data_IF_309690758630
#
_entry.id   IF_309690758630
#
_cell.length_a   1.000
_cell.length_b   1.000
_cell.length_c   1.000
_cell.angle_alpha   90.00
_cell.angle_beta   90.00
_cell.angle_gamma   90.00
#
_symmetry.space_group_name_H-M   'P 1'
#
loop_
_entity.id
_entity.type
_entity.pdbx_description
1 polymer ?
#
# COMPACT_ATOMS: atom_id res chain seq x y z
N UNK A 1 103.65 -172.48 -50.44
CA UNK A 1 102.64 -173.11 -50.32
C UNK A 1 103.10 -172.80 -48.59
N UNK A 2 101.91 -172.71 -48.16
CA UNK A 2 100.65 -173.24 -48.32
C UNK A 2 99.37 -172.48 -47.93
N UNK A 3 98.35 -172.06 -48.52
CA UNK A 3 96.64 -171.72 -48.32
C UNK A 3 96.09 -171.44 -47.42
N UNK A 4 94.98 -170.28 -47.94
CA UNK A 4 93.59 -170.35 -47.54
C UNK A 4 92.80 -169.56 -46.59
N UNK A 5 91.64 -169.37 -46.72
CA UNK A 5 90.70 -167.73 -46.01
C UNK A 5 89.66 -167.77 -45.20
N UNK A 6 88.62 -167.03 -45.18
CA UNK A 6 88.56 -165.61 -44.22
C UNK A 6 87.65 -165.01 -43.24
N UNK A 7 87.02 -164.29 -42.74
CA UNK A 7 86.11 -163.79 -42.21
C UNK A 7 86.02 -162.04 -42.33
N UNK A 8 84.42 -161.99 -42.05
CA UNK A 8 84.18 -160.33 -42.96
C UNK A 8 83.36 -159.53 -42.06
N UNK A 9 83.19 -159.46 -41.12
CA UNK A 9 81.81 -159.04 -40.10
C UNK A 9 82.04 -158.10 -38.99
N UNK A 10 82.96 -157.36 -38.85
CA UNK A 10 83.92 -156.48 -37.54
C UNK A 10 84.04 -154.94 -38.34
N UNK A 11 84.06 -154.64 -39.90
CA UNK A 11 83.89 -153.13 -40.22
C UNK A 11 82.54 -152.57 -40.05
N UNK A 12 81.03 -153.39 -39.73
CA UNK A 12 79.95 -153.03 -40.02
C UNK A 12 79.58 -152.21 -38.38
N UNK A 13 80.50 -152.41 -37.61
CA UNK A 13 79.74 -152.09 -36.04
C UNK A 13 80.60 -150.88 -35.58
N UNK A 14 81.71 -150.40 -36.07
CA UNK A 14 82.31 -149.53 -35.56
C UNK A 14 81.76 -147.95 -36.23
N UNK A 15 81.44 -148.17 -37.28
CA UNK A 15 80.79 -146.99 -38.06
C UNK A 15 79.52 -146.38 -37.49
N UNK A 16 78.62 -147.29 -36.96
CA UNK A 16 76.63 -146.84 -36.67
C UNK A 16 77.67 -146.01 -34.69
N UNK A 17 78.22 -146.43 -34.46
CA UNK A 17 78.74 -145.88 -32.96
C UNK A 17 79.07 -144.56 -33.24
N UNK A 18 80.46 -144.41 -34.05
CA UNK A 18 80.59 -142.70 -34.33
C UNK A 18 79.54 -142.40 -35.23
N UNK A 19 78.36 -142.56 -36.06
CA UNK A 19 77.41 -141.91 -36.39
C UNK A 19 76.26 -141.18 -35.12
N UNK A 20 76.24 -142.33 -33.78
CA UNK A 20 75.36 -141.47 -32.93
C UNK A 20 75.93 -141.16 -31.91
N UNK A 21 77.38 -140.75 -32.02
CA UNK A 21 78.18 -139.84 -31.24
C UNK A 21 78.18 -138.41 -31.40
N UNK A 22 78.02 -138.07 -32.93
CA UNK A 22 77.63 -136.92 -33.76
C UNK A 22 76.54 -136.51 -33.79
N UNK A 23 75.49 -137.21 -33.64
CA UNK A 23 73.83 -137.00 -33.68
C UNK A 23 74.10 -136.00 -32.47
N UNK A 24 74.15 -136.59 -31.19
CA UNK A 24 73.97 -136.63 -29.81
C UNK A 24 74.93 -135.11 -29.42
N UNK A 25 75.73 -134.80 -30.21
CA UNK A 25 76.62 -133.42 -29.87
C UNK A 25 75.88 -131.97 -30.34
N UNK A 26 75.03 -132.43 -31.94
CA UNK A 26 74.10 -131.46 -32.23
C UNK A 26 73.24 -131.25 -31.40
N UNK A 27 72.02 -131.90 -30.91
CA UNK A 27 71.04 -131.81 -30.07
C UNK A 27 71.44 -130.40 -28.90
N UNK A 28 72.50 -131.04 -28.12
CA UNK A 28 72.79 -130.18 -27.00
C UNK A 28 73.30 -128.75 -27.44
N UNK A 29 73.64 -128.40 -28.64
CA UNK A 29 74.00 -127.18 -29.09
C UNK A 29 72.65 -126.54 -29.39
N UNK A 30 72.07 -127.53 -30.12
CA UNK A 30 70.78 -126.56 -30.40
C UNK A 30 69.75 -126.20 -28.79
N UNK A 31 69.16 -127.14 -27.97
CA UNK A 31 69.08 -127.34 -26.94
C UNK A 31 69.36 -125.94 -25.48
N UNK A 32 70.86 -125.24 -25.99
CA UNK A 32 71.43 -124.40 -24.90
C UNK A 32 71.22 -122.99 -25.95
N UNK A 33 71.01 -122.71 -27.31
CA UNK A 33 70.58 -121.85 -28.05
C UNK A 33 69.08 -121.59 -28.02
N UNK A 34 68.42 -122.37 -27.50
CA UNK A 34 66.85 -122.25 -27.24
C UNK A 34 66.71 -121.40 -25.82
N UNK A 35 67.61 -121.73 -25.03
CA UNK A 35 67.38 -121.17 -23.51
C UNK A 35 67.87 -119.85 -23.37
N UNK A 36 69.01 -119.15 -24.49
CA UNK A 36 69.28 -118.14 -24.67
C UNK A 36 68.05 -116.69 -25.32
N UNK A 37 67.77 -117.21 -26.47
CA UNK A 37 66.65 -116.75 -27.50
C UNK A 37 65.41 -116.58 -26.24
N UNK A 38 65.05 -117.13 -25.15
CA UNK A 38 64.03 -117.24 -24.52
C UNK A 38 64.15 -115.96 -23.37
N UNK A 39 65.25 -116.28 -22.67
CA UNK A 39 65.68 -114.71 -21.41
C UNK A 39 66.16 -113.23 -22.45
N UNK A 40 66.78 -113.36 -23.59
CA UNK A 40 66.54 -111.91 -24.65
C UNK A 40 65.30 -111.62 -24.57
N UNK A 41 64.29 -112.57 -25.53
CA UNK A 41 62.82 -112.33 -25.41
C UNK A 41 62.15 -111.71 -24.31
N UNK A 42 62.17 -112.16 -23.44
CA UNK A 42 61.72 -111.47 -21.78
C UNK A 42 61.92 -110.11 -21.39
N UNK A 43 63.47 -110.29 -21.42
CA UNK A 43 64.20 -109.11 -21.41
C UNK A 43 63.60 -107.71 -22.11
N UNK A 44 63.33 -108.12 -23.12
CA UNK A 44 62.94 -106.94 -24.53
C UNK A 44 61.73 -106.25 -24.32
N UNK A 45 60.87 -107.72 -23.76
CA UNK A 45 59.12 -106.65 -23.04
C UNK A 45 59.16 -106.25 -22.03
N UNK A 46 60.02 -106.20 -20.83
CA UNK A 46 60.10 -105.06 -19.86
C UNK A 46 60.62 -103.90 -19.94
N UNK A 47 61.66 -103.94 -20.71
CA UNK A 47 62.19 -102.45 -21.01
C UNK A 47 60.96 -101.81 -21.85
N UNK A 48 60.02 -102.30 -22.84
CA UNK A 48 59.32 -101.60 -23.64
C UNK A 48 57.96 -101.45 -22.84
N UNK A 49 57.43 -101.97 -21.78
CA UNK A 49 56.69 -101.51 -21.32
C UNK A 49 56.62 -100.61 -19.94
N UNK A 50 58.03 -100.43 -19.60
CA UNK A 50 58.63 -99.13 -18.61
C UNK A 50 58.58 -97.93 -19.55
N UNK A 51 59.20 -98.10 -20.51
CA UNK A 51 59.14 -96.95 -21.63
C UNK A 51 57.91 -96.28 -22.15
N UNK A 52 57.25 -97.34 -21.85
CA UNK A 52 55.71 -96.43 -22.34
C UNK A 52 54.56 -96.27 -21.88
N UNK A 53 54.86 -96.25 -20.44
CA UNK A 53 54.60 -95.61 -19.40
C UNK A 53 55.40 -94.26 -18.63
N UNK A 54 56.73 -94.33 -19.07
CA UNK A 54 57.32 -92.86 -18.93
C UNK A 54 56.38 -91.84 -19.75
N UNK A 55 56.61 -92.52 -20.96
CA UNK A 55 56.08 -91.41 -22.60
C UNK A 55 54.61 -91.11 -21.74
N UNK A 56 53.83 -91.69 -21.69
CA UNK A 56 52.10 -91.38 -21.24
C UNK A 56 51.88 -90.47 -20.38
N UNK A 57 52.97 -90.44 -19.43
CA UNK A 57 53.29 -89.16 -17.85
C UNK A 57 53.78 -87.86 -18.53
N UNK A 58 54.31 -87.97 -19.46
CA UNK A 58 54.89 -86.99 -19.56
C UNK A 58 54.01 -86.36 -20.62
N UNK A 59 53.45 -86.98 -21.92
CA UNK A 59 52.40 -85.85 -22.45
C UNK A 59 51.45 -85.77 -21.97
N UNK A 60 51.03 -86.26 -20.59
CA UNK A 60 49.53 -86.13 -19.58
C UNK A 60 49.60 -84.58 -18.94
N UNK A 61 51.06 -84.81 -18.51
CA UNK A 61 51.59 -83.50 -17.85
C UNK A 61 51.43 -82.26 -18.73
N UNK A 62 52.31 -82.37 -19.60
CA UNK A 62 52.32 -81.75 -20.87
C UNK A 62 50.96 -80.83 -21.28
N UNK A 63 50.43 -81.72 -21.71
CA UNK A 63 48.78 -81.38 -21.91
C UNK A 63 47.95 -80.70 -21.01
N UNK A 64 48.26 -80.86 -19.52
CA UNK A 64 47.38 -80.23 -19.08
C UNK A 64 48.31 -79.13 -17.91
N UNK A 65 49.69 -78.90 -18.32
CA UNK A 65 50.03 -77.33 -17.94
C UNK A 65 49.47 -76.42 -19.70
N UNK A 66 49.28 -77.52 -21.12
CA UNK A 66 49.00 -76.42 -21.97
C UNK A 66 47.70 -75.67 -21.84
N UNK A 67 46.71 -76.67 -20.67
CA UNK A 67 45.51 -76.30 -20.78
C UNK A 67 45.39 -75.44 -19.66
N UNK A 68 46.48 -75.37 -18.85
CA UNK A 68 46.41 -74.28 -17.61
C UNK A 68 46.67 -72.91 -18.00
N UNK A 69 47.78 -73.15 -19.04
CA UNK A 69 47.77 -71.39 -19.72
C UNK A 69 46.77 -71.26 -20.73
N UNK A 70 46.20 -72.19 -21.79
CA UNK A 70 45.54 -71.53 -22.14
C UNK A 70 43.91 -70.83 -21.12
N UNK A 71 43.38 -71.32 -20.23
CA UNK A 71 42.51 -70.84 -18.77
C UNK A 71 43.15 -69.66 -18.40
N UNK A 72 44.51 -69.49 -18.20
CA UNK A 72 45.06 -68.45 -17.37
C UNK A 72 44.79 -67.29 -18.97
N UNK A 73 45.29 -67.45 -19.71
CA UNK A 73 45.19 -66.63 -20.78
C UNK A 73 43.77 -66.08 -21.34
N UNK A 74 42.82 -66.84 -21.68
CA UNK A 74 41.72 -66.54 -21.23
C UNK A 74 41.27 -65.83 -20.45
N UNK A 75 41.44 -66.06 -18.91
CA UNK A 75 40.84 -65.83 -17.37
C UNK A 75 41.68 -64.13 -17.54
N UNK A 76 42.73 -64.17 -17.99
CA UNK A 76 43.65 -62.79 -17.80
C UNK A 76 42.96 -61.74 -19.13
N UNK A 77 42.60 -62.45 -20.61
CA UNK A 77 41.47 -61.83 -21.04
C UNK A 77 40.19 -61.46 -20.60
N UNK A 78 39.33 -62.00 -19.76
CA UNK A 78 38.22 -62.13 -19.84
C UNK A 78 38.20 -60.77 -18.62
N UNK A 79 39.53 -61.12 -17.33
CA UNK A 79 39.80 -59.87 -16.59
C UNK A 79 40.29 -58.49 -17.13
N UNK A 80 41.01 -58.23 -17.82
CA UNK A 80 41.28 -56.81 -18.73
C UNK A 80 39.85 -56.43 -19.33
N UNK A 81 38.76 -57.48 -19.88
CA UNK A 81 37.72 -57.22 -20.42
C UNK A 81 36.37 -56.50 -19.58
N UNK A 82 36.31 -57.20 -18.76
CA UNK A 82 35.75 -56.66 -17.27
C UNK A 82 36.36 -55.56 -16.87
N UNK A 83 37.43 -55.25 -16.82
CA UNK A 83 38.11 -54.24 -15.73
C UNK A 83 38.05 -52.63 -16.90
N UNK A 84 38.12 -52.99 -18.12
CA UNK A 84 37.50 -51.93 -19.09
C UNK A 84 35.82 -51.85 -18.94
N UNK A 85 34.92 -52.62 -18.98
CA UNK A 85 33.51 -52.83 -18.86
C UNK A 85 33.69 -51.72 -17.75
N UNK A 86 33.97 -52.06 -16.20
CA UNK A 86 33.89 -51.39 -15.05
C UNK A 86 34.00 -49.83 -15.63
N UNK A 87 35.54 -49.33 -15.99
CA UNK A 87 35.84 -48.31 -16.15
C UNK A 87 35.30 -47.53 -17.22
N UNK A 88 34.20 -48.02 -18.19
CA UNK A 88 33.22 -47.63 -18.82
C UNK A 88 32.02 -47.08 -18.19
N UNK A 89 31.64 -48.02 -17.17
CA UNK A 89 30.15 -48.02 -16.67
C UNK A 89 30.57 -46.92 -15.81
N UNK A 90 31.88 -46.79 -14.47
CA UNK A 90 32.14 -45.91 -14.37
C UNK A 90 31.93 -44.64 -15.02
N UNK A 91 32.57 -44.45 -16.26
CA UNK A 91 32.32 -43.02 -17.03
C UNK A 91 31.08 -42.98 -17.45
N UNK A 92 30.37 -43.47 -17.91
CA UNK A 92 28.59 -43.34 -17.86
C UNK A 92 28.05 -43.54 -16.57
N UNK A 93 28.18 -44.08 -15.63
CA UNK A 93 28.15 -43.04 -14.30
C UNK A 93 27.94 -41.47 -13.83
N UNK A 94 29.43 -41.54 -13.82
CA UNK A 94 29.79 -40.18 -13.33
C UNK A 94 29.43 -39.21 -14.64
N UNK A 95 29.30 -39.49 -16.26
CA UNK A 95 28.27 -38.39 -17.16
C UNK A 95 27.07 -38.15 -16.42
N UNK A 96 25.99 -39.79 -16.28
CA UNK A 96 24.91 -39.05 -16.04
C UNK A 96 24.98 -38.57 -14.57
N UNK A 97 25.71 -38.12 -13.54
CA UNK A 97 25.97 -37.96 -12.21
C UNK A 97 25.77 -36.50 -12.44
N UNK A 98 26.81 -36.03 -13.10
CA UNK A 98 27.20 -34.72 -13.79
C UNK A 98 25.59 -34.39 -14.73
N UNK A 99 25.12 -35.06 -15.39
CA UNK A 99 23.85 -34.47 -16.16
C UNK A 99 22.69 -33.88 -14.80
N UNK A 100 22.64 -34.95 -14.17
CA UNK A 100 21.94 -34.81 -12.95
C UNK A 100 22.22 -33.46 -12.42
N UNK A 101 22.89 -33.25 -11.70
CA UNK A 101 23.85 -32.59 -10.88
C UNK A 101 23.30 -31.19 -11.82
N UNK A 102 23.61 -30.80 -13.14
CA UNK A 102 23.51 -30.01 -14.02
C UNK A 102 22.19 -29.78 -14.42
N UNK A 103 21.26 -30.27 -14.62
CA UNK A 103 19.88 -30.31 -14.22
C UNK A 103 19.55 -29.51 -13.04
N UNK A 104 19.62 -30.28 -11.83
CA UNK A 104 19.48 -29.39 -10.37
C UNK A 104 19.90 -28.24 -10.31
N UNK A 105 21.31 -27.73 -10.95
CA UNK A 105 21.66 -26.50 -10.91
C UNK A 105 20.66 -25.70 -11.98
N UNK A 106 20.57 -25.77 -12.99
CA UNK A 106 19.45 -25.44 -13.65
C UNK A 106 18.32 -25.32 -13.33
N UNK A 107 17.73 -26.08 -12.53
CA UNK A 107 16.29 -26.22 -11.51
C UNK A 107 16.42 -24.97 -10.70
N UNK A 108 17.33 -25.13 -9.92
CA UNK A 108 17.65 -24.04 -8.72
C UNK A 108 18.05 -22.56 -9.29
N UNK A 109 18.70 -22.37 -10.21
CA UNK A 109 18.32 -21.11 -10.92
C UNK A 109 17.50 -20.84 -11.52
N UNK A 110 16.88 -21.49 -12.31
CA UNK A 110 15.06 -21.10 -12.56
C UNK A 110 13.95 -20.54 -11.06
N UNK A 111 14.25 -21.47 -10.26
CA UNK A 111 13.50 -21.45 -9.55
C UNK A 111 13.82 -19.87 -8.40
N UNK A 112 15.18 -20.14 -7.92
CA UNK A 112 15.68 -18.48 -7.91
C UNK A 112 15.05 -17.43 -8.74
N UNK A 113 15.29 -17.43 -9.84
CA UNK A 113 14.66 -16.11 -11.04
C UNK A 113 13.01 -16.10 -10.74
N UNK A 114 12.44 -17.16 -10.32
CA UNK A 114 11.06 -17.30 -10.75
C UNK A 114 10.86 -16.54 -9.14
N UNK A 115 11.09 -16.57 -8.07
CA UNK A 115 11.27 -16.55 -6.61
C UNK A 115 11.59 -14.93 -6.49
N UNK A 116 12.62 -14.05 -7.49
CA UNK A 116 13.27 -12.74 -7.54
C UNK A 116 11.95 -12.11 -8.20
N UNK A 117 11.20 -12.80 -9.51
CA UNK A 117 10.33 -12.34 -10.35
C UNK A 117 9.07 -11.76 -9.72
N UNK A 118 8.51 -13.25 -8.98
CA UNK A 118 6.93 -13.01 -7.91
C UNK A 118 7.43 -12.38 -7.09
N UNK A 119 8.68 -11.79 -6.10
CA UNK A 119 8.80 -10.97 -5.21
C UNK A 119 9.16 -8.97 -5.99
N UNK A 120 9.43 -9.41 -7.12
CA UNK A 120 9.53 -8.08 -7.57
C UNK A 120 8.15 -7.56 -8.17
N UNK A 121 7.21 -8.75 -8.13
CA UNK A 121 5.65 -8.35 -8.93
C UNK A 121 4.88 -7.98 -7.69
N UNK A 122 5.04 -8.98 -6.36
CA UNK A 122 4.85 -8.06 -5.28
C UNK A 122 4.99 -7.10 -5.05
N UNK A 123 6.16 -6.24 -4.51
CA UNK A 123 6.88 -5.57 -4.37
C UNK A 123 6.06 -4.08 -5.48
N UNK A 124 6.00 -4.17 -6.59
CA UNK A 124 5.44 -3.57 -7.13
C UNK A 124 4.02 -3.35 -7.27
N UNK A 125 3.17 -4.34 -6.72
CA UNK A 125 1.49 -4.32 -6.31
C UNK A 125 1.17 -3.67 -5.37
N UNK A 126 2.33 -4.07 -3.79
CA UNK A 126 2.21 -3.70 -2.80
C UNK A 126 2.47 -2.04 -2.96
N UNK A 127 3.71 -1.44 -3.65
CA UNK A 127 3.80 0.32 -3.92
C UNK A 127 2.53 0.73 -4.80
N UNK A 128 2.08 0.05 -5.36
CA UNK A 128 0.69 0.50 -6.24
C UNK A 128 -0.82 0.89 -5.11
N UNK A 129 -0.78 -0.41 -4.12
CA UNK A 129 -1.70 -0.11 -3.25
C UNK A 129 -1.60 0.86 -2.21
N UNK A 130 -0.07 0.92 -1.58
CA UNK A 130 -0.10 2.28 -1.08
C UNK A 130 -0.26 3.54 -1.63
N UNK A 131 0.49 3.88 -2.91
CA UNK A 131 -0.27 4.86 -3.85
C UNK A 131 -1.79 5.14 -3.89
N UNK A 132 -2.54 3.97 -3.84
CA UNK A 132 -3.69 4.49 -4.09
C UNK A 132 -4.33 4.41 -2.69
N UNK A 133 -3.82 4.30 -1.91
CA UNK A 133 -4.33 4.24 -0.54
C UNK A 133 -4.00 5.72 0.22
N UNK A 134 -2.63 6.29 -0.50
CA UNK A 134 -2.41 7.62 -0.26
C UNK A 134 -3.18 8.58 -0.72
N UNK A 135 -3.75 8.55 -2.12
CA UNK A 135 -4.17 9.56 -3.22
C UNK A 135 -5.82 9.49 -2.41
N UNK A 136 -6.50 8.31 -2.65
CA UNK A 136 -7.63 8.40 -1.90
C UNK A 136 -7.58 8.81 -0.46
N UNK A 137 -6.67 8.88 0.68
CA UNK A 137 -7.12 9.49 2.21
C UNK A 137 -6.27 11.06 1.76
N UNK A 138 -5.33 11.47 0.97
CA UNK A 138 -5.34 12.90 0.42
C UNK A 138 -6.44 13.29 -0.50
N UNK A 139 -7.62 12.72 -1.03
CA UNK A 139 -8.59 13.36 -1.54
C UNK A 139 -9.55 13.24 -0.91
N UNK A 140 -9.86 11.98 0.40
CA UNK A 140 -10.52 12.47 1.20
C UNK A 140 -10.34 13.80 2.34
N UNK A 141 -8.77 14.35 2.72
CA UNK A 141 -8.65 15.12 3.41
C UNK A 141 -8.99 16.38 2.81
N UNK A 142 -8.64 16.50 1.49
CA UNK A 142 -9.15 17.72 0.66
C UNK A 142 -11.01 17.74 0.71
N UNK A 143 -11.56 16.57 0.74
CA UNK A 143 -13.18 16.82 0.97
C UNK A 143 -13.14 17.07 2.29
N UNK A 144 -13.05 16.71 3.28
CA UNK A 144 -12.99 16.85 5.02
C UNK A 144 -12.93 18.40 5.02
N UNK A 145 -11.64 19.06 4.33
CA UNK A 145 -11.11 20.66 4.79
C UNK A 145 -12.26 21.19 4.08
N UNK A 146 -12.89 21.20 2.84
CA UNK A 146 -13.76 21.92 1.68
C UNK A 146 -15.31 21.95 2.79
N UNK A 147 -15.70 20.38 3.35
CA UNK A 147 -16.35 20.39 4.17
C UNK A 147 -16.77 21.44 5.69
N UNK A 148 -15.17 21.14 5.85
CA UNK A 148 -15.29 22.18 7.76
C UNK A 148 -15.67 23.50 7.12
N UNK A 149 -14.82 23.99 5.77
CA UNK A 149 -14.51 25.44 5.49
C UNK A 149 -16.14 26.00 5.34
N UNK A 150 -16.48 24.83 4.67
CA UNK A 150 -18.27 25.09 4.01
C UNK A 150 -19.05 25.29 5.48
N UNK A 151 -18.78 24.60 6.51
CA UNK A 151 -19.58 24.13 7.39
C UNK A 151 -19.73 25.50 9.01
N UNK A 152 -17.99 25.98 8.66
CA UNK A 152 -17.54 27.36 9.50
C UNK A 152 -18.06 28.24 8.99
N UNK A 153 -18.16 28.54 7.22
CA UNK A 153 -18.98 30.01 6.54
C UNK A 153 -20.10 29.61 6.87
N UNK A 154 -21.16 28.58 6.64
CA UNK A 154 -22.62 28.68 7.04
C UNK A 154 -22.54 29.52 8.25
N UNK A 155 -22.13 29.13 9.80
CA UNK A 155 -21.88 29.08 10.81
C UNK A 155 -21.88 30.74 10.78
N UNK A 156 -20.52 31.46 10.41
CA UNK A 156 -20.39 32.90 9.51
C UNK A 156 -21.42 33.72 9.49
N UNK A 157 -21.97 33.26 8.47
CA UNK A 157 -23.18 33.51 8.07
C UNK A 157 -24.48 33.95 9.04
N UNK A 158 -24.85 32.47 9.69
CA UNK A 158 -25.85 32.90 10.63
C UNK A 158 -25.43 33.92 11.57
N UNK A 159 -23.85 33.77 12.30
CA UNK A 159 -23.74 35.18 13.41
C UNK A 159 -23.93 36.41 12.95
N UNK A 160 -23.50 36.32 11.31
CA UNK A 160 -23.62 38.02 10.67
C UNK A 160 -25.13 37.96 10.90
N UNK A 161 -26.29 37.50 10.37
CA UNK A 161 -27.58 37.65 10.63
C UNK A 161 -28.06 37.85 11.70
N UNK A 162 -27.67 37.37 12.98
CA UNK A 162 -28.07 37.14 14.16
C UNK A 162 -27.51 38.72 14.38
N UNK A 163 -26.44 39.32 14.20
CA UNK A 163 -25.97 40.57 14.62
C UNK A 163 -26.49 41.64 13.74
N UNK A 164 -27.01 41.43 12.34
CA UNK A 164 -28.16 41.99 11.70
C UNK A 164 -29.61 42.30 12.61
N UNK A 165 -30.27 41.24 12.68
CA UNK A 165 -30.72 41.22 13.49
C UNK A 165 -31.38 42.06 14.97
N UNK A 166 -30.10 41.88 16.15
CA UNK A 166 -29.87 42.75 17.13
C UNK A 166 -29.78 44.16 16.67
N UNK A 167 -28.77 44.32 15.65
CA UNK A 167 -28.33 46.04 15.67
C UNK A 167 -30.26 46.76 14.76
N UNK A 168 -30.99 45.42 14.14
CA UNK A 168 -32.32 45.97 13.90
C UNK A 168 -32.67 46.56 14.84
N UNK A 169 -33.12 45.68 16.04
CA UNK A 169 -34.26 45.44 17.46
C UNK A 169 -33.32 46.55 18.27
N UNK A 170 -32.14 46.61 17.95
CA UNK A 170 -31.66 48.17 19.07
C UNK A 170 -31.55 49.39 18.65
N UNK A 171 -31.91 49.51 17.31
CA UNK A 171 -32.18 50.52 16.35
C UNK A 171 -33.69 50.92 16.58
N UNK A 172 -34.61 50.31 16.78
CA UNK A 172 -35.79 50.66 17.01
C UNK A 172 -36.14 50.42 19.03
N UNK A 173 -35.59 50.09 19.65
CA UNK A 173 -35.91 50.80 20.72
C UNK A 173 -35.00 51.87 21.02
N UNK A 174 -33.74 51.72 20.24
CA UNK A 174 -33.21 53.69 20.53
C UNK A 174 -34.73 54.50 19.44
N UNK A 175 -34.96 54.87 18.44
CA UNK A 175 -35.46 55.49 17.78
C UNK A 175 -37.39 55.02 18.56
N UNK A 176 -37.63 54.41 19.34
CA UNK A 176 -38.86 54.57 20.60
C UNK A 176 -38.78 55.11 21.24
N UNK A 177 -37.35 55.02 21.98
CA UNK A 177 -36.34 56.56 23.12
C UNK A 177 -36.42 57.63 22.92
N UNK A 178 -36.11 57.86 21.76
CA UNK A 178 -35.86 59.05 21.11
C UNK A 178 -37.03 59.83 20.77
N UNK A 179 -38.26 58.97 20.59
CA UNK A 179 -39.84 59.61 20.63
C UNK A 179 -40.11 59.73 21.37
N UNK A 180 -40.03 59.31 22.65
CA UNK A 180 -40.99 59.46 23.99
C UNK A 180 -40.08 60.75 24.87
N UNK A 181 -38.89 60.86 24.60
CA UNK A 181 -38.26 62.30 24.97
C UNK A 181 -38.69 63.15 24.22
N UNK A 182 -38.65 63.18 22.33
CA UNK A 182 -39.20 63.98 22.19
C UNK A 182 -41.06 64.19 21.79
N UNK A 183 -41.51 63.75 23.05
CA UNK A 183 -42.64 63.91 23.28
C UNK A 183 -42.71 64.98 24.67
N UNK A 184 -42.07 63.91 25.71
CA UNK A 184 -41.79 64.99 26.74
C UNK A 184 -41.26 66.44 27.03
N UNK A 185 -40.27 66.41 25.74
CA UNK A 185 -39.71 68.00 25.41
C UNK A 185 -41.14 69.05 25.03
N UNK A 186 -41.75 68.20 24.11
CA UNK A 186 -43.13 69.02 23.33
C UNK A 186 -43.82 69.39 24.51
N UNK A 187 -44.31 68.23 25.27
CA UNK A 187 -44.89 68.55 26.80
C UNK A 187 -44.91 69.74 27.19
N UNK A 188 -43.32 69.68 27.32
CA UNK A 188 -42.83 70.85 29.16
C UNK A 188 -42.74 71.93 27.80
N UNK A 189 -42.71 71.82 26.94
CA UNK A 189 -43.06 73.52 25.76
C UNK A 189 -44.30 74.04 26.14
N UNK A 190 -44.71 72.87 25.74
CA UNK A 190 -46.52 73.57 25.63
C UNK A 190 -47.27 73.76 27.09
N UNK A 191 -46.94 73.26 28.00
CA UNK A 191 -46.70 73.50 29.65
C UNK A 191 -46.32 75.03 29.96
N UNK A 192 -45.24 75.18 29.46
CA UNK A 192 -44.36 76.74 29.34
C UNK A 192 -45.25 77.65 28.64
N UNK A 193 -45.78 77.66 27.41
CA UNK A 193 -46.58 78.16 26.78
C UNK A 193 -48.07 78.33 27.07
N UNK A 194 -48.58 77.78 27.96
CA UNK A 194 -49.64 78.09 28.81
C UNK A 194 -49.47 78.52 29.84
N UNK A 195 -48.55 78.43 30.63
CA UNK A 195 -48.09 79.28 31.99
C UNK A 195 -47.79 80.35 31.50
N UNK A 196 -47.40 80.88 30.68
CA UNK A 196 -47.42 82.04 29.57
C UNK A 196 -48.54 83.24 29.82
N UNK A 197 -49.33 81.78 28.58
CA UNK A 197 -50.48 82.62 28.13
C UNK A 197 -51.45 82.81 29.83
N UNK A 198 -51.90 82.27 30.33
CA UNK A 198 -52.43 82.65 31.66
C UNK A 198 -51.54 84.35 32.15
N UNK A 199 -50.71 84.14 32.67
CA UNK A 199 -49.77 84.44 33.17
C UNK A 199 -49.75 86.22 32.20
N UNK A 200 -49.91 86.31 31.17
CA UNK A 200 -50.04 87.28 30.12
C UNK A 200 -51.38 88.05 29.98
N UNK A 201 -52.98 86.78 29.84
CA UNK A 201 -53.93 87.29 30.03
C UNK A 201 -54.15 87.77 31.80
N UNK A 202 -53.66 87.72 32.57
CA UNK A 202 -53.91 87.84 34.47
C UNK A 202 -53.42 89.34 34.56
N UNK A 203 -52.17 89.50 33.23
CA UNK A 203 -51.56 90.82 33.72
C UNK A 203 -52.40 91.58 32.78
N UNK A 204 -53.09 91.59 31.30
CA UNK A 204 -54.11 91.91 30.86
C UNK A 204 -55.50 92.92 31.56
N UNK A 205 -55.84 91.76 32.37
CA UNK A 205 -56.82 91.90 33.57
C UNK A 205 -56.86 92.74 34.65
N UNK A 206 -55.23 92.63 34.79
CA UNK A 206 -54.87 93.70 35.93
C UNK A 206 -54.85 95.23 35.39
N UNK A 207 -54.16 95.59 34.24
CA UNK A 207 -54.55 96.14 33.35
C UNK A 207 -55.59 97.05 33.19
N UNK A 208 -56.57 96.54 32.94
CA UNK A 208 -58.05 96.59 33.24
C UNK A 208 -58.25 97.46 34.04
N UNK A 209 -58.47 96.72 34.94
CA UNK A 209 -59.07 96.89 36.20
C UNK A 209 -58.61 98.32 36.51
N UNK A 210 -57.62 98.12 36.33
CA UNK A 210 -56.66 99.81 36.82
C UNK A 210 -57.31 100.96 36.23
N UNK A 211 -57.33 100.85 34.88
CA UNK A 211 -58.08 101.97 34.13
C UNK A 211 -59.69 101.95 34.19
N UNK A 212 -60.14 101.08 34.71
CA UNK A 212 -61.70 101.02 34.56
C UNK A 212 -61.52 101.82 36.55
N UNK A 213 -60.49 101.65 37.48
CA UNK A 213 -61.00 102.40 38.65
C UNK A 213 -60.10 104.06 38.12
N UNK A 214 -59.15 104.01 37.35
CA UNK A 214 -59.01 105.53 37.13
C UNK A 214 -60.16 106.26 36.44
N UNK A 215 -60.74 105.41 35.17
CA UNK A 215 -62.29 105.98 34.69
C UNK A 215 -62.92 106.68 35.89
N UNK A 216 -62.88 105.67 37.08
CA UNK A 216 -64.29 105.85 37.83
C UNK A 216 -64.05 107.32 39.00
N UNK A 217 -62.70 107.22 38.74
CA UNK A 217 -62.30 108.88 39.97
C UNK A 217 -62.70 109.73 38.72
N UNK A 218 -62.52 109.86 37.30
CA UNK A 218 -63.31 111.21 36.24
C UNK A 218 -64.64 111.58 36.85
N UNK A 219 -65.10 112.72 36.96
CA UNK A 219 -66.21 113.70 37.47
C UNK A 219 -67.14 113.68 36.28
N UNK A 220 -66.60 114.04 34.97
CA UNK A 220 -67.45 114.02 33.83
C UNK A 220 -67.94 112.50 33.27
N UNK A 221 -69.07 112.28 33.46
CA UNK A 221 -69.92 111.26 32.99
C UNK A 221 -69.70 110.96 31.66
N UNK A 222 -69.41 111.35 30.75
CA UNK A 222 -69.28 111.39 28.95
C UNK A 222 -67.84 110.95 29.02
N UNK A 223 -66.83 111.36 29.44
CA UNK A 223 -65.76 111.40 29.55
C UNK A 223 -65.01 109.34 30.15
N UNK A 224 -65.65 109.33 31.48
CA UNK A 224 -65.69 108.20 32.08
C UNK A 224 -66.27 107.39 31.80
N UNK A 225 -67.49 107.51 30.42
CA UNK A 225 -67.74 105.76 29.99
C UNK A 225 -67.16 105.84 28.44
N UNK A 226 -66.44 106.82 28.15
CA UNK A 226 -65.48 106.51 27.26
C UNK A 226 -64.21 105.93 27.44
N UNK A 227 -63.79 106.27 28.33
CA UNK A 227 -62.61 105.83 29.36
C UNK A 227 -62.80 104.52 29.09
N UNK A 228 -63.62 104.16 30.36
CA UNK A 228 -64.39 102.45 30.55
C UNK A 228 -64.25 101.86 29.08
N UNK A 229 -65.03 102.07 28.02
CA UNK A 229 -65.07 101.83 26.85
C UNK A 229 -63.76 101.36 25.72
N UNK A 230 -62.85 102.88 26.64
CA UNK A 230 -61.43 101.94 25.66
C UNK A 230 -60.48 101.04 26.32
N UNK A 231 -60.87 101.15 27.66
CA UNK A 231 -60.25 99.98 28.50
C UNK A 231 -60.82 98.56 27.87
N UNK A 232 -61.87 98.20 27.96
CA UNK A 232 -62.99 97.52 27.45
C UNK A 232 -61.96 96.43 26.11
N UNK A 233 -62.16 97.84 25.14
CA UNK A 233 -61.67 97.77 23.34
C UNK A 233 -60.23 96.84 23.46
N UNK A 234 -59.55 98.06 24.37
CA UNK A 234 -57.88 97.82 24.32
C UNK A 234 -57.33 96.56 25.21
N UNK A 235 -57.97 95.79 26.26
CA UNK A 235 -57.93 94.74 26.82
C UNK A 235 -58.51 93.68 26.05
N UNK A 236 -59.72 93.81 25.19
CA UNK A 236 -60.35 92.80 24.30
C UNK A 236 -59.44 92.58 23.14
N UNK A 237 -58.60 93.38 22.92
CA UNK A 237 -57.42 93.47 21.61
C UNK A 237 -56.08 93.08 21.83
N UNK A 238 -55.78 93.05 23.00
CA UNK A 238 -54.72 92.70 23.45
C UNK A 238 -54.87 91.14 24.07
N UNK A 239 -55.65 90.62 24.33
CA UNK A 239 -56.70 89.28 24.69
C UNK A 239 -56.33 88.37 23.17
N UNK A 240 -56.67 89.26 22.11
CA UNK A 240 -56.69 88.42 21.03
C UNK A 240 -55.65 88.43 20.64
N UNK A 241 -54.97 89.05 20.65
CA UNK A 241 -53.00 89.67 20.02
C UNK A 241 -52.31 88.22 21.28
N UNK A 242 -52.67 88.18 22.63
CA UNK A 242 -51.98 86.71 23.07
C UNK A 242 -52.48 85.20 22.84
N UNK A 243 -54.25 85.21 22.19
CA UNK A 243 -54.52 84.18 21.81
C UNK A 243 -53.83 83.59 20.79
N UNK A 244 -53.64 84.90 19.66
CA UNK A 244 -53.26 84.18 18.21
C UNK A 244 -51.36 84.03 18.20
N UNK A 245 -51.19 84.80 19.32
CA UNK A 245 -49.92 84.35 19.60
C UNK A 245 -49.36 82.97 20.17
N UNK A 246 -50.07 82.80 21.23
CA UNK A 246 -50.50 81.58 21.80
C UNK A 246 -50.61 80.31 20.93
N UNK A 247 -51.58 80.07 20.23
CA UNK A 247 -51.85 79.38 18.87
C UNK A 247 -50.75 79.35 17.85
N UNK A 248 -50.18 80.57 17.51
CA UNK A 248 -49.09 80.13 16.87
C UNK A 248 -48.09 79.12 17.57
N UNK A 249 -47.55 79.74 18.91
CA UNK A 249 -46.66 79.04 19.54
C UNK A 249 -47.15 77.50 19.44
N UNK A 250 -48.09 77.04 20.05
CA UNK A 250 -48.47 75.60 19.67
C UNK A 250 -48.45 74.55 18.56
N UNK A 251 -49.02 75.92 17.34
CA UNK A 251 -48.92 75.00 16.33
C UNK A 251 -46.85 74.90 16.08
N UNK A 252 -46.48 75.57 16.14
CA UNK A 252 -45.40 75.52 15.84
C UNK A 252 -44.54 74.38 16.68
N UNK A 253 -44.67 74.43 18.14
CA UNK A 253 -44.20 73.19 18.80
C UNK A 253 -45.01 71.60 18.32
N UNK A 254 -46.20 71.86 17.62
CA UNK A 254 -46.53 70.43 16.84
C UNK A 254 -45.80 70.17 15.66
N UNK A 255 -46.11 71.01 14.96
CA UNK A 255 -45.08 70.87 13.46
C UNK A 255 -43.48 71.03 13.64
N UNK A 256 -43.15 71.21 14.74
CA UNK A 256 -41.85 70.79 15.18
C UNK A 256 -41.52 68.88 15.85
N UNK A 257 -42.62 69.09 16.56
CA UNK A 257 -42.87 67.38 17.12
C UNK A 257 -42.46 66.78 16.22
N UNK A 258 -43.88 66.70 15.39
CA UNK A 258 -44.10 65.62 13.83
C UNK A 258 -43.26 65.84 13.11
N UNK A 259 -42.33 66.66 12.58
CA UNK A 259 -41.16 66.65 12.00
C UNK A 259 -39.90 65.92 11.96
N UNK A 260 -39.73 66.26 13.83
CA UNK A 260 -38.63 65.42 14.40
C UNK A 260 -38.81 64.02 14.61
N UNK A 261 -40.55 63.63 14.58
CA UNK A 261 -40.62 61.99 14.81
C UNK A 261 -40.02 61.66 13.24
N UNK A 262 -40.97 62.38 12.01
CA UNK A 262 -40.87 62.14 10.78
C UNK A 262 -39.23 61.37 10.97
N UNK A 263 -38.56 62.84 10.81
CA UNK A 263 -36.84 62.77 10.73
C UNK A 263 -36.33 61.11 11.27
N UNK A 264 -36.26 61.36 12.32
CA UNK A 264 -36.35 59.92 13.29
C UNK A 264 -36.61 58.87 13.22
N UNK A 265 -38.08 58.37 12.42
CA UNK A 265 -38.49 57.50 11.47
C UNK A 265 -37.51 56.95 10.17
N UNK A 266 -37.21 58.16 9.02
CA UNK A 266 -36.53 57.92 8.22
C UNK A 266 -35.22 57.45 8.85
N UNK A 267 -34.17 57.94 9.73
CA UNK A 267 -32.69 57.46 9.62
C UNK A 267 -33.32 56.55 10.47
N UNK A 268 -33.85 55.74 11.48
CA UNK A 268 -33.92 54.44 12.08
C UNK A 268 -34.16 53.75 10.03
N UNK A 269 -35.12 53.78 9.72
CA UNK A 269 -35.22 53.46 8.40
C UNK A 269 -34.30 53.32 7.33
N UNK A 270 -33.31 54.10 7.00
CA UNK A 270 -32.00 54.40 6.44
C UNK A 270 -30.86 53.58 7.15
N UNK A 271 -30.57 53.68 8.53
CA UNK A 271 -29.96 52.81 9.44
C UNK A 271 -29.90 50.87 9.88
N UNK A 272 -31.51 50.63 9.76
CA UNK A 272 -31.60 49.40 8.98
C UNK A 272 -31.44 49.06 7.71
N UNK A 273 -31.79 49.83 6.53
CA UNK A 273 -31.15 49.41 5.16
C UNK A 273 -29.12 49.27 5.57
N UNK A 274 -28.83 50.23 5.86
CA UNK A 274 -27.16 50.37 5.84
C UNK A 274 -26.73 48.79 7.03
N UNK A 275 -27.51 48.20 8.01
CA UNK A 275 -27.53 47.23 8.54
C UNK A 275 -27.87 46.08 7.59
N UNK A 276 -28.18 45.71 7.03
CA UNK A 276 -28.57 45.06 5.60
C UNK A 276 -27.65 44.67 4.54
N UNK A 277 -27.30 45.97 3.78
CA UNK A 277 -25.96 46.17 3.10
C UNK A 277 -24.82 45.70 3.88
N UNK A 278 -24.60 45.76 4.69
CA UNK A 278 -22.76 45.61 5.14
C UNK A 278 -23.62 44.03 5.17
N UNK A 279 -24.41 43.39 5.37
CA UNK A 279 -24.80 41.82 6.17
C UNK A 279 -24.64 40.94 5.01
N UNK A 280 -24.92 41.66 3.69
CA UNK A 280 -24.89 41.48 2.38
C UNK A 280 -23.73 41.16 1.70
N UNK A 281 -22.57 41.93 2.19
CA UNK A 281 -21.22 42.54 1.72
C UNK A 281 -20.25 41.10 2.51
N UNK A 282 -21.04 41.73 3.66
CA UNK A 282 -19.97 40.41 4.84
C UNK A 282 -21.04 39.01 4.46
N UNK A 283 -21.54 38.53 3.83
CA UNK A 283 -21.65 37.40 2.97
C UNK A 283 -20.86 37.16 1.98
N UNK A 284 -20.86 37.91 1.37
CA UNK A 284 -20.41 37.70 -0.25
C UNK A 284 -19.00 37.76 0.01
N UNK A 285 -18.54 38.44 1.15
CA UNK A 285 -17.10 37.81 1.56
C UNK A 285 -16.77 36.11 2.13
N UNK A 286 -17.66 35.86 2.73
CA UNK A 286 -17.66 34.59 3.43
C UNK A 286 -17.93 33.61 2.09
N UNK A 287 -18.44 33.81 1.10
CA UNK A 287 -18.73 33.28 0.04
C UNK A 287 -17.52 33.06 -0.70
N UNK A 288 -16.79 34.57 -1.09
CA UNK A 288 -15.76 34.21 -2.11
C UNK A 288 -14.61 33.55 -1.05
N UNK A 289 -14.36 33.75 0.10
CA UNK A 289 -13.65 32.80 0.87
C UNK A 289 -13.46 31.38 1.13
N UNK A 290 -14.90 30.35 0.68
CA UNK A 290 -15.61 29.43 -0.01
C UNK A 290 -14.42 29.14 -1.02
N UNK A 291 -15.20 30.06 -1.84
CA UNK A 291 -14.59 29.95 -3.53
C UNK A 291 -13.38 29.76 -3.54
N UNK A 292 -12.72 30.45 -2.93
CA UNK A 292 -10.94 30.75 -2.89
C UNK A 292 -10.30 29.26 -2.05
N UNK A 293 -11.16 28.64 -1.34
CA UNK A 293 -10.79 27.67 -0.38
C UNK A 293 -10.49 26.45 -1.46
N UNK A 294 -12.25 25.88 -1.84
CA UNK A 294 -12.06 25.26 -2.99
C UNK A 294 -11.40 25.18 -4.21
N UNK A 295 -10.92 26.35 -4.67
CA UNK A 295 -10.05 26.45 -5.61
C UNK A 295 -8.33 26.23 -4.99
N UNK A 296 -8.04 26.34 -3.77
CA UNK A 296 -7.03 26.20 -3.44
C UNK A 296 -7.02 25.05 -2.84
N UNK A 297 -7.59 24.24 -2.60
CA UNK A 297 -7.60 22.53 -2.49
C UNK A 297 -7.67 21.57 -3.75
N UNK A 298 -8.41 22.24 -4.13
CA UNK A 298 -8.11 21.65 -5.82
C UNK A 298 -6.56 21.77 -6.59
N UNK A 299 -6.22 22.84 -6.34
CA UNK A 299 -4.60 23.36 -6.77
C UNK A 299 -3.24 22.54 -5.65
N UNK A 300 -4.01 22.36 -4.84
CA UNK A 300 -2.58 21.36 -3.75
C UNK A 300 -2.51 20.13 -3.99
N UNK A 301 -1.24 20.39 -5.14
CA UNK A 301 -0.50 18.74 -5.63
C UNK A 301 -0.53 18.13 -4.62
N UNK A 302 -0.58 16.95 -4.88
CA UNK A 302 -0.23 15.58 -4.02
C UNK A 302 1.38 16.09 -3.43
N UNK A 303 1.75 15.78 -2.02
CA UNK A 303 2.96 16.00 -1.46
C UNK A 303 3.71 14.63 -1.97
N UNK A 304 4.56 14.74 -2.43
CA UNK A 304 5.82 13.42 -2.98
C UNK A 304 6.41 13.00 -1.73
N UNK A 305 6.52 11.91 -1.21
CA UNK A 305 7.20 11.45 -0.08
C UNK A 305 8.71 11.68 -0.77
N UNK A 306 8.86 12.86 0.73
CA UNK A 306 10.45 13.20 0.95
C UNK A 306 11.05 11.61 0.91
N UNK A 307 12.00 11.38 0.52
CA UNK A 307 12.97 10.04 0.14
C UNK A 307 13.54 10.35 1.61
N UNK A 308 13.06 9.64 2.75
CA UNK A 308 13.70 9.35 3.96
C UNK A 308 15.00 9.09 3.18
N UNK A 309 16.86 10.19 3.47
CA UNK A 309 17.57 9.45 3.33
C UNK A 309 17.82 8.14 3.86
N UNK A 310 17.89 7.18 3.63
CA UNK A 310 18.68 5.88 4.14
C UNK A 310 19.73 6.19 5.14
N UNK A 311 19.67 5.81 6.15
CA UNK A 311 21.02 5.92 6.74
C UNK A 311 21.12 4.36 7.53
#
# INVERSE_FOLDING_TARGET
MPDSPPDNRKKSQKEEELKKIRQQGMESIEEEERRREELKAKHAEDVLSTEIQGKTFVEEEEKGLEQKKKGLKTWRGKRKQTELEIVEDQKKRAHAAAEIEEKKRKQTEYDRKKGEYLKSLHDVNEQKMLETRRETQEDADKKNAILQAEHEAIQKKHDVERAERKKKDDLEKTAMHNKEDLHHVSEAKRAEIYAEDVRKKAEVESQRQQKMREADLVSDPIRKKQMKEQAETEAKKKLTEIDHATMKKRADVETQERTARQQADRDMMRKKMEAEMETKQQKLSIDSDISMKRREMKDRKPKKPEEEDEK
#
